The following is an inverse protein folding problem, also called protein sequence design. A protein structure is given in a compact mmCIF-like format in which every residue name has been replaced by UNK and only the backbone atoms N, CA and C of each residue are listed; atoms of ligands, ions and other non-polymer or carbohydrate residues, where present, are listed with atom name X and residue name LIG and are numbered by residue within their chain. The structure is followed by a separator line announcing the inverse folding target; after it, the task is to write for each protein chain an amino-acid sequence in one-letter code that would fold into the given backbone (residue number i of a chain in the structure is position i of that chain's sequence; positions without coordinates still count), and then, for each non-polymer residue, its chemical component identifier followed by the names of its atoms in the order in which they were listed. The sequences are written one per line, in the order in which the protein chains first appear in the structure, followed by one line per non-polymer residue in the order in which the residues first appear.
data_IF_951047069268
#
_entry.id   IF_951047069268
#
_cell.length_a   1.000
_cell.length_b   1.000
_cell.length_c   1.000
_cell.angle_alpha   90.00
_cell.angle_beta   90.00
_cell.angle_gamma   90.00
#
_symmetry.space_group_name_H-M   'P 1'
#
loop_
_entity.id
_entity.type
_entity.pdbx_description
1 polymer ?
#
# COMPACT_ATOMS: atom_id res chain seq x y z
N UNK A 1 13.70 -0.53 -47.04
CA UNK A 1 13.06 0.01 -45.63
C UNK A 1 11.47 -0.99 -45.60
N UNK A 2 10.73 -1.08 -46.80
CA UNK A 2 9.06 -1.22 -46.64
C UNK A 2 8.92 -2.91 -46.08
N UNK A 3 10.46 -3.94 -46.65
CA UNK A 3 10.40 -5.15 -46.41
C UNK A 3 10.34 -5.55 -45.07
N UNK A 4 11.97 -4.62 -44.62
CA UNK A 4 12.23 -4.88 -42.69
C UNK A 4 11.11 -4.59 -42.05
N UNK A 5 9.63 -3.89 -41.89
CA UNK A 5 8.65 -3.36 -41.74
C UNK A 5 7.91 -4.42 -41.58
N UNK A 6 7.95 -4.83 -42.80
CA UNK A 6 6.63 -6.05 -43.19
C UNK A 6 7.37 -8.03 -42.18
N UNK A 7 8.88 -8.14 -42.10
CA UNK A 7 9.26 -9.09 -42.00
C UNK A 7 9.34 -8.66 -40.18
N UNK A 8 9.33 -7.68 -40.09
CA UNK A 8 9.07 -7.70 -38.22
C UNK A 8 7.74 -7.92 -37.10
N UNK A 9 6.89 -7.52 -38.41
CA UNK A 9 5.64 -7.55 -37.96
C UNK A 9 5.14 -9.02 -37.89
N UNK A 10 5.58 -9.45 -39.24
CA UNK A 10 5.53 -11.20 -39.02
C UNK A 10 6.15 -11.96 -37.97
N UNK A 11 7.48 -11.51 -37.60
CA UNK A 11 8.06 -11.98 -36.24
C UNK A 11 7.28 -11.67 -35.43
N UNK A 12 7.17 -10.46 -34.86
CA UNK A 12 6.09 -10.25 -33.81
C UNK A 12 5.05 -11.03 -33.63
N UNK A 13 4.41 -10.91 -34.74
CA UNK A 13 3.07 -11.96 -34.73
C UNK A 13 3.21 -13.43 -34.04
N UNK A 14 4.61 -14.40 -35.21
CA UNK A 14 5.32 -15.17 -34.49
C UNK A 14 5.51 -15.87 -32.92
N UNK A 15 5.68 -14.69 -32.68
CA UNK A 15 6.25 -14.79 -31.04
C UNK A 15 4.96 -14.26 -30.15
N UNK A 16 4.27 -13.69 -30.61
CA UNK A 16 2.68 -13.35 -30.11
C UNK A 16 2.24 -14.82 -29.96
N UNK A 17 1.93 -15.52 -30.74
CA UNK A 17 1.54 -16.98 -31.36
C UNK A 17 1.86 -18.05 -30.44
N UNK A 18 3.44 -18.18 -29.68
CA UNK A 18 4.37 -18.98 -29.70
C UNK A 18 4.03 -18.73 -28.25
N UNK A 19 4.13 -17.50 -27.67
CA UNK A 19 3.72 -16.86 -26.26
C UNK A 19 2.41 -17.80 -25.85
N UNK A 20 1.52 -17.49 -26.69
CA UNK A 20 -0.23 -17.67 -26.48
C UNK A 20 -0.30 -19.10 -26.30
N UNK A 21 0.74 -20.08 -26.94
CA UNK A 21 0.70 -21.70 -27.32
C UNK A 21 1.39 -21.88 -25.88
N UNK A 22 2.08 -21.31 -25.73
CA UNK A 22 3.06 -21.73 -24.16
C UNK A 22 1.76 -21.41 -23.28
N UNK A 23 1.34 -20.79 -23.08
CA UNK A 23 0.45 -20.27 -22.12
C UNK A 23 -0.94 -21.30 -22.00
N UNK A 24 -1.16 -21.54 -22.90
CA UNK A 24 -2.24 -23.01 -23.30
C UNK A 24 -1.86 -24.20 -23.05
N UNK A 25 -0.51 -24.42 -23.39
CA UNK A 25 0.18 -25.84 -22.82
C UNK A 25 0.48 -25.72 -21.01
N UNK A 26 0.91 -24.52 -20.68
CA UNK A 26 0.66 -24.36 -19.52
C UNK A 26 -0.30 -24.22 -18.33
N UNK A 27 -1.37 -24.39 -18.82
CA UNK A 27 -2.98 -24.27 -18.15
C UNK A 27 -3.07 -25.93 -18.14
N UNK A 28 -2.98 -26.69 -19.36
CA UNK A 28 -2.95 -28.18 -19.15
C UNK A 28 -1.84 -29.04 -18.38
N UNK A 29 -2.30 -28.59 -16.97
CA UNK A 29 -1.41 -30.20 -16.37
C UNK A 29 -1.43 -31.79 -16.70
N UNK A 30 -0.88 -32.20 -16.62
CA UNK A 30 -1.07 -33.92 -16.97
C UNK A 30 -2.26 -34.68 -16.24
N UNK A 31 -3.06 -34.02 -16.21
CA UNK A 31 -4.96 -34.83 -15.54
C UNK A 31 -5.47 -33.38 -15.75
N UNK A 32 -6.64 -34.14 -17.25
CA UNK A 32 -7.52 -33.75 -17.75
C UNK A 32 -8.83 -32.81 -16.62
N UNK A 33 -8.16 -32.88 -16.05
CA UNK A 33 -9.34 -31.33 -15.27
C UNK A 33 -9.13 -29.93 -15.70
N UNK A 34 -10.10 -29.61 -16.25
CA UNK A 34 -9.86 -27.92 -17.39
C UNK A 34 -10.16 -27.37 -15.60
N UNK A 35 -9.26 -26.58 -15.03
CA UNK A 35 -9.37 -25.80 -13.87
C UNK A 35 -9.14 -24.68 -14.49
N UNK A 36 -10.79 -24.56 -14.22
CA UNK A 36 -11.33 -22.85 -14.81
C UNK A 36 -10.12 -21.89 -13.73
N UNK A 37 -9.65 -20.90 -14.45
CA UNK A 37 -8.88 -19.91 -13.96
C UNK A 37 -9.91 -19.23 -13.02
N UNK A 38 -9.26 -18.93 -11.96
CA UNK A 38 -9.74 -18.25 -10.71
C UNK A 38 -10.30 -17.11 -11.24
N UNK A 39 -11.21 -16.61 -11.62
CA UNK A 39 -11.81 -15.08 -12.27
C UNK A 39 -11.34 -14.32 -11.34
N UNK A 40 -10.05 -13.46 -11.76
CA UNK A 40 -9.68 -12.71 -11.73
C UNK A 40 -10.75 -11.22 -11.09
N UNK A 41 -10.85 -10.89 -9.93
CA UNK A 41 -12.14 -9.82 -9.79
C UNK A 41 -10.56 -8.75 -9.33
N UNK A 42 -10.83 -7.23 -9.90
CA UNK A 42 -10.87 -6.34 -9.08
C UNK A 42 -11.99 -5.24 -8.91
N UNK A 43 -11.32 -4.02 -7.94
CA UNK A 43 -12.46 -3.44 -7.46
C UNK A 43 -11.89 -2.28 -8.04
N UNK A 44 -12.58 -1.72 -8.68
CA UNK A 44 -12.38 0.50 -9.00
C UNK A 44 -13.21 0.90 -8.91
N UNK A 45 -13.13 2.06 -8.32
CA UNK A 45 -13.33 3.77 -7.50
C UNK A 45 -13.71 4.31 -8.63
N UNK A 46 -14.89 4.92 -8.91
CA UNK A 46 -15.80 5.76 -9.64
C UNK A 46 -14.43 7.20 -9.34
N UNK A 47 -13.51 7.56 -9.11
CA UNK A 47 -12.74 8.31 -8.78
C UNK A 47 -11.56 8.19 -8.83
N UNK A 48 -10.62 8.14 -9.64
CA UNK A 48 -8.87 7.42 -9.71
C UNK A 48 -8.31 7.91 -7.68
N UNK A 49 -7.91 7.39 -7.56
CA UNK A 49 -7.04 7.99 -6.72
C UNK A 49 -5.84 9.14 -6.70
N UNK A 50 -6.16 9.85 -6.02
CA UNK A 50 -5.27 11.46 -6.48
C UNK A 50 -5.68 12.17 -5.41
N UNK A 51 -4.92 13.58 -5.45
CA UNK A 51 -5.85 15.30 -4.71
C UNK A 51 -7.11 15.46 -5.51
N UNK A 52 -8.14 16.17 -4.78
CA UNK A 52 -9.21 16.56 -4.66
C UNK A 52 -9.82 17.87 -4.30
N UNK A 53 -9.77 18.77 -4.91
CA UNK A 53 -9.95 20.22 -4.07
C UNK A 53 -11.48 20.31 -3.33
N UNK A 54 -12.28 18.93 -3.38
CA UNK A 54 -13.85 19.06 -2.41
C UNK A 54 -13.93 17.71 -2.08
N UNK A 55 -14.90 17.95 -1.86
CA UNK A 55 -15.68 16.52 -1.34
C UNK A 55 -16.18 15.32 -2.35
N UNK A 56 -15.99 14.16 -2.01
CA UNK A 56 -16.28 13.10 -3.55
C UNK A 56 -17.32 12.40 -2.62
N UNK A 57 -18.28 12.10 -3.11
CA UNK A 57 -19.10 10.40 -3.16
C UNK A 57 -18.32 9.51 -4.08
N UNK A 58 -17.94 8.54 -3.55
CA UNK A 58 -16.86 7.54 -4.31
C UNK A 58 -18.01 6.27 -3.99
N UNK A 59 -18.01 5.80 -5.25
CA UNK A 59 -18.75 4.43 -5.88
C UNK A 59 -17.63 3.59 -6.11
N UNK A 60 -17.92 2.03 -5.57
CA UNK A 60 -17.17 1.16 -6.26
C UNK A 60 -17.60 -0.03 -6.74
N UNK A 61 -17.19 -0.42 -7.66
CA UNK A 61 -17.21 -1.23 -9.20
C UNK A 61 -16.49 -2.74 -9.18
N UNK A 62 -17.33 -3.83 -9.04
CA UNK A 62 -16.39 -5.12 -9.45
C UNK A 62 -15.85 -4.78 -10.94
N UNK A 63 -14.69 -5.52 -11.18
CA UNK A 63 -14.54 -5.65 -12.87
C UNK A 63 -13.87 -7.06 -12.63
N UNK A 64 -14.66 -8.17 -13.62
CA UNK A 64 -13.77 -9.13 -14.50
C UNK A 64 -12.87 -8.90 -15.07
N UNK A 65 -11.92 -10.05 -15.69
CA UNK A 65 -10.48 -10.17 -16.09
C UNK A 65 -10.77 -9.38 -17.52
N UNK A 66 -11.87 -9.18 -18.16
CA UNK A 66 -12.07 -8.80 -19.33
C UNK A 66 -12.63 -6.62 -19.25
N UNK A 67 -12.34 -6.60 -18.20
CA UNK A 67 -12.84 -5.12 -17.38
C UNK A 67 -14.66 -4.61 -17.96
N UNK A 68 -15.43 -5.81 -17.89
CA UNK A 68 -16.73 -6.05 -17.87
C UNK A 68 -17.11 -5.25 -16.18
N UNK A 69 -18.23 -4.66 -15.78
CA UNK A 69 -18.94 -4.73 -14.18
C UNK A 69 -19.59 -6.03 -14.14
N UNK A 70 -19.06 -6.53 -12.92
CA UNK A 70 -19.65 -7.61 -11.92
C UNK A 70 -20.69 -7.26 -11.44
N UNK A 71 -21.84 -7.78 -11.30
CA UNK A 71 -23.08 -7.59 -10.32
C UNK A 71 -23.67 -9.03 -10.25
N UNK A 72 -22.53 -9.63 -8.98
CA UNK A 72 -22.82 -10.85 -8.76
C UNK A 72 -23.39 -10.35 -6.99
N UNK A 73 -24.38 -11.23 -7.13
CA UNK A 73 -24.53 -10.93 -5.92
C UNK A 73 -24.05 -11.88 -4.27
N UNK A 74 -23.62 -12.89 -4.88
CA UNK A 74 -22.52 -13.64 -4.28
C UNK A 74 -21.54 -13.21 -3.62
N UNK A 75 -20.86 -11.86 -4.74
CA UNK A 75 -19.76 -11.20 -4.54
C UNK A 75 -20.04 -9.88 -3.81
N UNK A 76 -19.22 -9.59 -2.65
CA UNK A 76 -19.49 -8.79 -1.79
C UNK A 76 -18.04 -7.77 -1.44
N UNK A 77 -18.31 -6.24 -1.72
CA UNK A 77 -17.42 -5.62 -1.23
C UNK A 77 -16.76 -5.19 0.27
N UNK A 78 -15.92 -5.50 0.90
CA UNK A 78 -16.00 -5.18 2.21
C UNK A 78 -14.88 -3.99 2.37
N UNK A 79 -14.89 -3.00 3.32
CA UNK A 79 -14.29 -1.58 3.23
C UNK A 79 -13.74 -1.49 4.23
N UNK A 80 -12.57 -0.80 4.17
CA UNK A 80 -12.02 0.28 5.48
C UNK A 80 -11.78 1.65 5.29
N UNK A 81 -12.19 3.04 5.99
CA UNK A 81 -11.44 3.93 5.82
C UNK A 81 -10.62 4.65 6.38
N UNK A 82 -9.67 5.62 6.19
CA UNK A 82 -9.05 6.47 7.16
C UNK A 82 -10.25 7.38 7.80
N UNK A 83 -10.26 6.65 9.10
CA UNK A 83 -11.18 7.69 10.19
C UNK A 83 -10.15 8.83 11.06
N UNK A 84 -10.64 10.47 10.52
CA UNK A 84 -10.30 11.09 10.74
C UNK A 84 -10.40 12.20 11.88
N UNK A 85 -11.43 11.68 12.83
CA UNK A 85 -12.15 11.47 14.23
C UNK A 85 -11.23 11.77 15.33
N UNK A 86 -10.95 12.38 15.93
CA UNK A 86 -10.25 12.60 16.90
C UNK A 86 -10.64 11.75 17.86
N UNK A 87 -9.34 10.31 18.59
CA UNK A 87 -9.65 8.92 19.20
C UNK A 87 -8.86 8.96 20.08
N UNK A 88 -9.01 8.99 21.60
CA UNK A 88 -8.34 8.58 22.61
C UNK A 88 -7.89 7.65 22.67
N UNK A 89 -6.42 7.11 22.06
CA UNK A 89 -5.72 5.47 22.62
C UNK A 89 -6.43 4.93 23.28
N UNK A 90 -7.10 3.45 23.29
CA UNK A 90 -7.20 2.66 24.46
C UNK A 90 -6.03 2.06 24.80
N UNK A 91 -6.42 1.37 26.39
CA UNK A 91 -5.32 0.09 26.70
C UNK A 91 -4.87 -0.07 26.07
N UNK A 92 -3.23 -1.13 25.75
CA UNK A 92 -3.44 -1.39 25.03
C UNK A 92 -2.76 -1.60 23.48
N UNK A 93 -3.48 -0.50 22.75
CA UNK A 93 -2.71 0.00 21.50
C UNK A 93 -1.46 0.61 21.50
N UNK A 94 -0.57 0.09 20.06
CA UNK A 94 0.95 0.54 20.08
C UNK A 94 0.87 1.59 19.53
N UNK A 95 0.51 2.73 20.61
CA UNK A 95 0.61 4.21 20.37
C UNK A 95 1.65 4.46 20.69
N UNK A 96 2.92 4.96 20.22
CA UNK A 96 3.57 5.65 20.64
C UNK A 96 3.56 7.07 20.92
N UNK A 97 3.49 7.91 21.59
CA UNK A 97 3.45 9.41 21.05
C UNK A 97 4.59 9.52 21.06
N UNK A 98 4.94 9.49 19.94
CA UNK A 98 5.76 10.59 19.33
C UNK A 98 5.77 11.85 19.14
N UNK A 99 6.26 13.13 19.81
CA UNK A 99 6.15 14.18 19.88
C UNK A 99 6.52 14.61 18.29
N UNK A 100 4.78 15.40 17.94
CA UNK A 100 4.64 15.77 16.58
C UNK A 100 4.51 14.86 15.65
N UNK A 101 3.29 15.13 15.19
CA UNK A 101 3.05 13.84 13.91
C UNK A 101 2.52 12.46 14.21
N UNK A 102 1.14 12.63 14.18
CA UNK A 102 0.44 11.01 14.85
C UNK A 102 0.60 10.91 12.91
N UNK A 103 1.49 10.03 12.32
CA UNK A 103 1.05 9.27 11.09
C UNK A 103 -0.30 8.72 11.30
N UNK A 104 -1.02 9.03 10.44
CA UNK A 104 -2.74 8.49 10.18
C UNK A 104 -2.86 7.06 10.48
N UNK A 105 -3.90 6.48 11.69
CA UNK A 105 -4.29 5.24 12.09
C UNK A 105 -5.75 5.12 11.27
N UNK A 106 -5.44 4.55 9.95
CA UNK A 106 -6.59 4.35 8.92
C UNK A 106 -6.46 3.37 7.99
N UNK A 107 -7.14 2.91 7.66
CA UNK A 107 -7.04 1.99 6.00
C UNK A 107 -6.33 0.49 6.80
N UNK A 108 -7.54 -0.10 8.11
CA UNK A 108 -7.02 -1.45 8.09
C UNK A 108 -7.48 -2.65 6.96
N UNK A 109 -6.84 -3.60 7.24
CA UNK A 109 -7.16 -5.02 6.59
C UNK A 109 -8.68 -5.24 6.29
N UNK A 110 -9.45 -5.28 5.42
CA UNK A 110 -10.84 -5.69 5.58
C UNK A 110 -11.00 -6.61 6.17
N UNK A 111 -11.90 -7.38 6.82
CA UNK A 111 -12.40 -8.57 7.63
C UNK A 111 -14.02 -8.69 8.51
N UNK A 112 -14.24 -9.82 7.74
CA UNK A 112 -15.39 -9.84 8.03
C UNK A 112 -16.07 -10.31 9.64
N UNK A 113 -15.09 -10.86 10.15
CA UNK A 113 -15.32 -10.89 11.50
C UNK A 113 -15.25 -9.95 12.43
N UNK A 114 -15.08 -8.61 11.89
CA UNK A 114 -14.83 -7.36 12.61
C UNK A 114 -15.91 -6.63 12.03
N UNK A 115 -16.89 -6.59 10.89
CA UNK A 115 -18.29 -5.75 10.64
C UNK A 115 -18.74 -5.49 11.74
N UNK A 116 -18.84 -4.09 11.91
CA UNK A 116 -20.00 -3.55 12.70
C UNK A 116 -19.49 -2.70 13.91
N UNK A 117 -18.33 -3.37 14.29
CA UNK A 117 -17.51 -3.04 15.52
C UNK A 117 -17.40 -1.78 16.00
N UNK A 118 -17.67 -0.71 16.88
CA UNK A 118 -17.13 0.31 16.97
C UNK A 118 -15.89 0.84 17.67
N UNK A 119 -14.84 0.66 16.90
CA UNK A 119 -13.68 0.92 17.50
C UNK A 119 -12.59 0.90 15.75
N UNK A 120 -11.32 0.54 16.25
CA UNK A 120 -10.17 1.01 15.11
C UNK A 120 -10.05 0.26 14.29
N UNK A 121 -11.07 -1.18 14.02
CA UNK A 121 -11.27 -2.11 12.82
C UNK A 121 -12.72 -2.21 12.06
N UNK A 122 -13.07 -0.55 12.20
CA UNK A 122 -14.34 -0.74 11.94
C UNK A 122 -13.91 -1.18 9.99
N UNK A 123 -14.87 -2.18 9.76
CA UNK A 123 -14.88 -2.82 8.24
C UNK A 123 -16.65 -2.57 8.13
N UNK A 124 -16.78 -2.17 7.15
CA UNK A 124 -17.95 -1.23 6.48
C UNK A 124 -18.03 -2.33 5.22
N UNK A 125 -19.61 -3.14 5.34
CA UNK A 125 -20.34 -3.64 4.00
C UNK A 125 -20.67 -2.74 3.04
N UNK A 126 -19.91 -2.66 1.88
CA UNK A 126 -20.13 -1.72 0.95
C UNK A 126 -21.76 -1.83 0.18
N UNK A 127 -22.47 -1.21 0.64
CA UNK A 127 -23.89 -0.96 -0.12
C UNK A 127 -24.27 0.21 -0.31
N UNK A 128 -23.55 1.76 -0.12
CA UNK A 128 -23.62 2.71 -0.87
C UNK A 128 -22.55 3.35 -0.94
N UNK A 129 -22.58 4.60 -1.73
CA UNK A 129 -21.53 5.30 -1.88
C UNK A 129 -20.74 6.19 -0.18
N UNK A 130 -19.15 6.13 -1.03
CA UNK A 130 -18.59 6.17 0.77
C UNK A 130 -18.12 7.57 0.44
N UNK A 131 -18.59 8.34 1.47
CA UNK A 131 -18.12 9.80 1.56
C UNK A 131 -16.71 10.30 2.09
N UNK A 132 -16.08 11.04 1.07
CA UNK A 132 -14.12 11.04 1.30
C UNK A 132 -14.88 12.65 1.01
N UNK A 133 -14.83 13.21 2.43
CA UNK A 133 -14.87 14.92 2.73
C UNK A 133 -14.02 15.23 3.74
N UNK A 134 -13.77 16.65 3.85
CA UNK A 134 -12.41 16.85 4.38
C UNK A 134 -13.41 18.55 5.69
N UNK A 135 -13.60 17.63 6.31
CA UNK A 135 -14.05 18.44 7.57
C UNK A 135 -12.88 19.20 8.42
N UNK A 136 -12.25 19.29 7.81
CA UNK A 136 -11.37 20.64 8.13
C UNK A 136 -11.38 21.55 7.13
N UNK A 137 -11.62 22.60 7.36
CA UNK A 137 -11.72 23.92 6.72
C UNK A 137 -9.91 24.63 5.92
N UNK A 138 -9.56 24.01 6.60
CA UNK A 138 -7.86 24.76 6.56
C UNK A 138 -6.93 23.81 6.66
N UNK A 139 -6.96 22.14 6.22
CA UNK A 139 -5.83 21.57 6.13
C UNK A 139 -6.21 20.21 5.51
N UNK A 140 -5.69 19.77 4.58
CA UNK A 140 -5.88 18.86 3.72
C UNK A 140 -5.44 17.14 4.18
N UNK A 141 -6.53 16.55 3.90
CA UNK A 141 -6.49 15.39 4.73
C UNK A 141 -6.01 14.22 3.84
N UNK A 142 -5.73 13.06 4.34
CA UNK A 142 -4.92 12.02 3.60
C UNK A 142 -6.07 10.54 3.80
N UNK A 143 -6.86 10.10 2.74
CA UNK A 143 -8.33 9.01 3.12
C UNK A 143 -7.43 8.37 2.70
N UNK A 144 -7.37 6.94 3.22
CA UNK A 144 -6.79 5.83 3.02
C UNK A 144 -8.10 4.69 2.75
N UNK A 145 -8.79 4.02 1.32
CA UNK A 145 -9.90 3.60 1.06
C UNK A 145 -9.39 1.72 0.82
N UNK A 146 -8.85 0.93 1.99
CA UNK A 146 -8.75 -0.71 1.51
C UNK A 146 -9.97 -1.09 1.36
N UNK A 147 -10.35 -1.61 0.34
CA UNK A 147 -10.97 -2.77 -0.32
C UNK A 147 -10.44 -4.08 -0.70
N UNK A 148 -11.61 -4.92 -0.17
CA UNK A 148 -11.49 -6.28 -0.76
C UNK A 148 -13.04 -7.24 -0.85
N UNK A 149 -12.42 -8.37 -1.81
CA UNK A 149 -14.00 -8.95 -2.26
C UNK A 149 -14.09 -10.24 -1.52
N UNK A 150 -15.13 -10.24 -0.89
CA UNK A 150 -15.66 -11.74 0.03
C UNK A 150 -16.59 -12.21 -0.68
N UNK A 151 -16.52 -13.23 -1.04
CA UNK A 151 -17.27 -14.67 -1.53
C UNK A 151 -17.84 -15.82 -0.60
N UNK A 152 -19.10 -15.84 0.04
CA UNK A 152 -19.33 -16.53 1.58
C UNK A 152 -18.62 -16.37 2.85
N UNK A 153 -18.71 -15.13 2.96
CA UNK A 153 -17.94 -14.73 4.10
C UNK A 153 -16.27 -14.93 4.26
N UNK A 154 -15.39 -15.19 2.81
CA UNK A 154 -14.32 -15.35 2.73
C UNK A 154 -13.69 -14.54 1.85
N UNK A 155 -12.64 -13.71 2.19
CA UNK A 155 -11.90 -13.13 1.33
C UNK A 155 -11.46 -13.87 -0.04
N UNK A 156 -11.68 -13.23 -1.32
CA UNK A 156 -11.77 -13.58 -2.72
C UNK A 156 -10.93 -12.33 -3.36
N UNK A 157 -9.18 -12.85 -3.09
CA UNK A 157 -8.08 -11.86 -4.02
C UNK A 157 -7.41 -11.18 -2.94
N UNK A 158 -6.71 -9.95 -3.35
CA UNK A 158 -6.12 -9.75 -2.43
C UNK A 158 -6.97 -8.12 -2.27
N UNK A 159 -6.23 -6.96 -1.19
CA UNK A 159 -7.21 -5.69 -0.95
C UNK A 159 -6.30 -5.00 -1.80
N UNK A 160 -7.34 -4.59 -1.84
CA UNK A 160 -6.69 -2.87 -2.91
C UNK A 160 -6.82 -1.56 -2.28
N UNK A 161 -6.21 -1.00 -2.10
CA UNK A 161 -5.45 0.54 -1.53
C UNK A 161 -5.67 1.36 -2.37
N UNK A 162 -6.53 2.33 -2.09
CA UNK A 162 -6.78 3.58 -2.73
C UNK A 162 -6.50 4.92 -1.72
N UNK A 163 -5.79 5.37 -2.15
CA UNK A 163 -5.30 7.24 -1.03
C UNK A 163 -5.54 8.62 -1.81
N UNK A 164 -7.06 8.92 -1.65
CA UNK A 164 -6.95 10.30 -1.76
C UNK A 164 -6.72 11.72 -0.84
N UNK A 165 -6.36 12.60 -1.34
CA UNK A 165 -5.61 13.79 -0.77
C UNK A 165 -6.88 14.31 -0.97
N UNK A 166 -7.61 14.77 0.05
CA UNK A 166 -8.92 16.04 -0.06
C UNK A 166 -8.39 17.46 0.83
N UNK A 167 -8.37 18.26 -0.12
CA UNK A 167 -8.01 19.26 0.27
C UNK A 167 -8.81 20.86 -0.30
N UNK A 168 -10.11 20.62 0.34
CA UNK A 168 -11.32 22.11 0.11
C UNK A 168 -10.67 23.53 0.55
N UNK A 169 -10.23 24.20 -0.25
CA UNK A 169 -9.55 25.51 -0.36
C UNK A 169 -8.16 25.55 -0.76
N UNK A 170 -7.56 24.37 -1.37
CA UNK A 170 -6.13 24.49 -1.91
C UNK A 170 -6.26 23.93 -3.19
N UNK A 171 -5.92 25.13 -3.81
CA UNK A 171 -5.76 25.28 -4.81
C UNK A 171 -4.79 25.19 -5.80
N UNK A 172 -3.53 25.20 -5.12
CA UNK A 172 -1.85 24.38 -5.33
C UNK A 172 -1.57 23.48 -4.53
N UNK A 173 -1.59 22.34 -4.82
CA UNK A 173 -0.63 21.09 -4.60
C UNK A 173 0.55 21.37 -4.00
N UNK A 174 1.32 21.50 -5.72
CA UNK A 174 2.59 22.07 -5.14
C UNK A 174 3.12 22.94 -3.74
N UNK A 175 2.40 24.25 -3.93
CA UNK A 175 2.64 25.41 -2.76
C UNK A 175 2.08 24.43 -1.78
N UNK A 176 1.61 23.80 -1.26
CA UNK A 176 1.01 23.16 -0.03
C UNK A 176 1.99 22.16 0.28
N UNK A 177 2.60 20.80 -0.38
CA UNK A 177 3.22 19.09 -0.21
C UNK A 177 4.10 19.68 -0.75
N UNK A 178 4.89 20.65 -1.70
CA UNK A 178 6.15 20.80 -2.46
C UNK A 178 6.04 19.50 -3.40
N UNK A 179 7.38 19.17 -3.70
CA UNK A 179 7.49 18.43 -4.83
C UNK A 179 7.25 16.97 -5.48
N UNK A 180 6.72 16.29 -4.34
CA UNK A 180 6.22 14.83 -3.90
C UNK A 180 5.60 14.48 -2.80
N UNK A 181 4.62 13.90 -3.27
CA UNK A 181 3.99 12.94 -1.51
C UNK A 181 4.06 11.58 -1.52
N UNK A 182 4.69 11.06 -1.05
CA UNK A 182 4.47 9.44 -0.50
C UNK A 182 3.53 8.90 0.75
N UNK A 183 2.50 8.17 -0.14
CA UNK A 183 2.05 7.92 0.97
C UNK A 183 2.58 6.13 1.50
N UNK A 184 2.34 5.86 3.03
CA UNK A 184 2.90 4.41 3.04
C UNK A 184 1.93 3.87 3.77
N UNK A 185 0.68 3.12 3.79
CA UNK A 185 -0.02 2.25 3.98
C UNK A 185 0.58 0.90 4.84
N UNK A 186 0.35 0.50 5.93
CA UNK A 186 0.80 -0.79 6.82
C UNK A 186 -0.19 -0.73 7.92
N UNK A 187 0.05 -2.09 8.30
CA UNK A 187 -0.56 -2.40 9.55
C UNK A 187 0.46 -2.14 10.96
N UNK A 188 -0.02 -1.44 11.46
CA UNK A 188 0.11 -0.64 12.68
C UNK A 188 1.26 -2.42 13.16
N UNK A 189 0.93 -2.85 13.24
CA UNK A 189 1.59 -4.16 13.95
C UNK A 189 3.41 -4.23 13.55
N UNK A 190 3.32 -3.82 12.09
CA UNK A 190 4.43 -3.94 11.25
C UNK A 190 5.21 -2.54 12.15
N UNK A 191 4.82 -1.33 12.17
CA UNK A 191 5.78 -0.51 12.78
C UNK A 191 5.65 -0.43 14.02
N UNK A 192 4.90 -1.07 15.21
CA UNK A 192 5.14 -0.93 16.55
C UNK A 192 4.77 -1.96 17.39
N UNK A 193 4.30 -3.22 16.63
CA UNK A 193 4.30 -4.83 17.32
C UNK A 193 5.45 -5.04 17.84
N UNK A 194 5.55 -5.63 19.30
CA UNK A 194 5.93 -5.92 19.87
C UNK A 194 7.00 -6.81 19.65
N UNK A 195 6.85 -8.19 18.97
CA UNK A 195 7.99 -9.00 18.48
C UNK A 195 8.11 -8.36 16.89
N UNK A 196 7.45 -7.92 16.24
CA UNK A 196 8.11 -7.72 14.82
C UNK A 196 8.17 -6.29 14.43
N UNK A 197 7.91 -4.94 15.39
CA UNK A 197 7.75 -3.98 14.81
C UNK A 197 9.16 -2.99 14.87
N UNK A 198 9.06 -2.62 13.60
CA UNK A 198 10.61 -2.19 13.00
C UNK A 198 10.75 -0.81 13.28
N UNK A 199 9.78 0.16 14.52
CA UNK A 199 10.08 1.25 14.63
C UNK A 199 10.17 1.71 15.63
N UNK A 200 10.41 0.28 17.04
CA UNK A 200 10.21 0.22 18.13
C UNK A 200 11.60 -0.84 18.36
N UNK A 201 12.28 -0.40 20.44
CA UNK A 201 13.10 -1.32 20.88
C UNK A 201 12.60 -2.86 20.68
N UNK A 202 11.09 -3.17 20.76
CA UNK A 202 10.57 -4.32 20.55
C UNK A 202 11.61 -6.04 21.50
N UNK A 203 10.98 -6.84 21.35
CA UNK A 203 11.35 -8.58 21.71
C UNK A 203 12.81 -8.74 21.70
N UNK A 204 13.39 -8.13 20.42
CA UNK A 204 14.78 -7.78 20.39
C UNK A 204 15.38 -7.56 21.58
N UNK A 205 15.07 -6.41 22.01
CA UNK A 205 15.86 -5.71 23.20
C UNK A 205 15.59 -6.55 24.51
N UNK A 206 14.88 -6.96 25.09
CA UNK A 206 14.22 -7.36 26.23
C UNK A 206 14.72 -8.70 26.36
N UNK A 207 14.88 -9.24 25.02
CA UNK A 207 15.61 -10.69 24.96
C UNK A 207 17.13 -10.44 25.18
N UNK A 208 17.79 -9.39 24.75
CA UNK A 208 18.87 -9.60 24.92
C UNK A 208 19.32 -9.05 26.48
N UNK A 209 18.25 -8.28 27.07
CA UNK A 209 18.49 -7.47 28.51
C UNK A 209 18.62 -8.19 29.23
N UNK A 210 17.58 -9.68 29.17
CA UNK A 210 17.18 -10.82 30.19
C UNK A 210 18.65 -11.87 29.94
N UNK A 211 19.19 -12.43 28.84
CA UNK A 211 20.41 -12.83 28.41
C UNK A 211 21.78 -12.05 29.02
N UNK A 212 22.08 -11.15 28.81
CA UNK A 212 23.23 -10.36 29.60
C UNK A 212 22.85 -9.07 30.02
N UNK A 213 22.60 -9.49 31.46
CA UNK A 213 21.64 -8.60 32.42
C UNK A 213 23.28 -7.43 32.85
N UNK A 214 24.53 -7.63 32.22
CA UNK A 214 25.33 -6.82 32.94
C UNK A 214 25.72 -6.09 31.83
N UNK A 215 25.46 -6.24 30.58
CA UNK A 215 25.76 -5.69 29.27
C UNK A 215 25.30 -4.23 29.40
N UNK A 216 26.05 -2.88 29.34
CA UNK A 216 25.97 -1.71 28.87
C UNK A 216 24.79 -1.45 27.66
N UNK A 217 23.61 -0.40 27.96
CA UNK A 217 22.88 -0.22 26.76
C UNK A 217 23.76 0.98 25.87
N UNK A 218 24.58 0.47 24.46
CA UNK A 218 25.22 1.34 24.01
C UNK A 218 24.26 1.57 22.61
N UNK A 219 25.33 1.85 21.72
CA UNK A 219 24.44 2.42 20.43
C UNK A 219 24.03 1.19 19.44
N UNK A 220 24.76 0.64 19.84
CA UNK A 220 24.55 -0.89 19.26
C UNK A 220 24.15 -2.17 19.71
N UNK A 221 23.20 -1.55 21.36
CA UNK A 221 22.43 -2.75 21.43
C UNK A 221 21.30 -2.97 20.54
N UNK A 222 21.38 -4.82 20.68
CA UNK A 222 19.88 -5.30 19.64
C UNK A 222 18.63 -4.42 20.01
N UNK A 223 17.95 -3.92 19.32
CA UNK A 223 16.24 -3.57 18.82
C UNK A 223 16.14 -4.05 18.06
N UNK A 224 14.43 -4.03 17.39
CA UNK A 224 14.04 -4.63 16.58
C UNK A 224 14.47 -3.81 15.17
N UNK A 225 14.04 -2.14 15.47
CA UNK A 225 14.63 -1.40 14.49
C UNK A 225 16.44 -1.86 13.94
N UNK A 226 17.14 -1.87 14.38
CA UNK A 226 18.44 -2.38 14.32
C UNK A 226 18.57 -3.74 13.05
N UNK A 227 17.42 -4.23 13.28
CA UNK A 227 17.38 -6.16 12.75
C UNK A 227 17.47 -5.79 10.99
N UNK A 228 17.85 -7.11 10.85
CA UNK A 228 18.01 -6.92 9.24
C UNK A 228 17.46 -8.22 8.50
N UNK A 229 17.61 -8.23 7.16
CA UNK A 229 17.86 -9.43 6.54
C UNK A 229 15.61 -9.12 5.86
N UNK A 230 15.47 -10.23 5.71
CA UNK A 230 13.98 -10.54 4.81
C UNK A 230 12.87 -10.89 6.02
N UNK A 231 13.40 -11.31 7.22
CA UNK A 231 12.51 -11.58 8.21
C UNK A 231 12.01 -10.03 9.18
N UNK A 232 13.00 -9.50 8.38
CA UNK A 232 12.55 -7.28 9.26
C UNK A 232 12.42 -6.50 7.55
N UNK A 233 11.30 -7.49 6.99
CA UNK A 233 10.68 -6.50 5.89
C UNK A 233 9.14 -6.88 6.35
N UNK A 234 8.61 -5.94 6.12
CA UNK A 234 7.09 -5.62 6.64
C UNK A 234 6.24 -5.51 5.02
N UNK A 235 5.28 -5.89 4.89
CA UNK A 235 4.37 -5.62 4.01
C UNK A 235 3.44 -4.05 4.58
N UNK A 236 3.84 -3.71 2.86
CA UNK A 236 2.87 -2.26 2.80
C UNK A 236 2.35 -2.15 1.33
N UNK A 237 1.96 -1.10 1.58
CA UNK A 237 1.34 -0.44 0.34
C UNK A 237 2.04 0.90 0.37
N UNK A 238 2.43 1.19 -1.28
CA UNK A 238 3.11 2.56 -1.31
C UNK A 238 2.36 3.28 -2.80
N UNK A 239 2.04 4.48 -2.09
CA UNK A 239 1.34 5.61 -3.03
C UNK A 239 2.38 6.87 -3.62
N UNK A 240 2.59 6.86 -4.68
CA UNK A 240 3.18 8.32 -4.89
C UNK A 240 3.00 9.42 -5.72
N UNK A 241 2.31 10.46 -5.37
CA UNK A 241 1.89 11.61 -6.17
C UNK A 241 3.23 12.65 -6.34
N UNK A 242 2.75 13.21 -7.57
CA UNK A 242 3.62 14.50 -8.27
C UNK A 242 3.22 15.87 -7.42
N UNK A 243 4.21 16.73 -7.60
CA UNK A 243 3.43 17.68 -7.55
C UNK A 243 2.59 18.93 -7.88
N UNK A 244 1.68 17.91 -8.35
CA UNK A 244 0.17 18.45 -8.85
C UNK A 244 -0.90 17.43 -8.67
N UNK A 245 -0.22 16.81 -7.56
CA UNK A 245 -1.52 15.67 -7.07
C UNK A 245 -1.30 14.39 -7.70
N UNK A 246 -1.66 14.20 -8.81
CA UNK A 246 -1.54 13.38 -9.36
C UNK A 246 -1.09 11.85 -9.40
N UNK A 247 -1.51 10.55 -9.04
CA UNK A 247 -0.94 9.57 -8.73
C UNK A 247 0.17 8.72 -9.87
N UNK A 248 1.15 8.72 -9.39
CA UNK A 248 2.36 7.88 -10.26
C UNK A 248 2.26 6.46 -10.28
N UNK A 249 2.27 6.37 -9.28
CA UNK A 249 2.72 4.87 -8.57
C UNK A 249 1.93 4.36 -7.41
N UNK A 250 0.93 3.01 -7.44
CA UNK A 250 0.03 2.20 -6.47
C UNK A 250 0.53 0.84 -6.30
N UNK A 251 0.86 0.51 -5.54
CA UNK A 251 1.76 -1.02 -5.49
C UNK A 251 1.85 -1.09 -3.81
N UNK A 252 1.86 -2.46 -3.66
CA UNK A 252 2.07 -3.16 -2.64
C UNK A 252 3.59 -2.90 -2.89
N UNK A 253 4.41 -3.50 -1.36
CA UNK A 253 5.86 -2.94 -1.35
C UNK A 253 6.71 -4.21 0.28
N UNK A 254 7.77 -4.19 0.47
CA UNK A 254 8.09 -4.60 1.32
C UNK A 254 8.59 -2.85 2.24
N UNK A 255 9.06 -3.21 3.23
CA UNK A 255 9.35 -2.00 3.75
C UNK A 255 10.41 -2.01 5.08
N UNK A 256 11.12 -1.54 5.08
CA UNK A 256 12.60 -1.81 6.45
C UNK A 256 13.24 -0.76 7.30
N UNK A 257 13.80 -0.48 8.28
CA UNK A 257 14.87 0.26 8.36
C UNK A 257 16.06 0.51 7.63
N UNK A 258 16.26 1.33 7.86
CA UNK A 258 17.49 1.77 7.02
C UNK A 258 18.41 2.46 7.91
N UNK A 259 19.47 2.48 6.98
CA UNK A 259 20.69 3.12 7.77
C UNK A 259 21.41 2.32 8.76
N UNK A 260 22.81 2.96 9.62
CA UNK A 260 23.44 2.05 10.83
C UNK A 260 22.28 3.07 11.98
N UNK A 261 23.64 3.40 12.81
CA UNK A 261 23.71 4.90 13.50
C UNK A 261 22.20 5.58 13.73
N UNK A 262 21.54 5.88 12.45
CA UNK A 262 20.78 6.60 12.05
C UNK A 262 19.36 6.38 12.22
N UNK A 263 19.49 4.97 12.74
CA UNK A 263 18.22 3.96 13.47
C UNK A 263 17.63 4.53 14.70
N UNK A 264 18.62 4.96 15.23
CA UNK A 264 18.19 5.06 16.89
C UNK A 264 17.60 6.80 16.76
N UNK A 265 17.85 7.33 15.80
CA UNK A 265 16.64 8.71 15.89
C UNK A 265 14.96 8.72 15.54
N UNK A 266 14.46 9.28 15.87
CA UNK A 266 12.98 9.43 16.24
C UNK A 266 12.48 9.36 14.65
N UNK A 267 12.83 9.93 13.90
CA UNK A 267 12.40 9.91 12.38
C UNK A 267 13.27 8.92 11.80
N UNK A 268 12.93 7.85 11.54
CA UNK A 268 13.84 6.56 11.00
C UNK A 268 13.54 6.46 9.27
N UNK A 269 14.84 6.26 8.95
CA UNK A 269 14.48 6.12 7.44
C UNK A 269 13.90 4.95 7.27
N UNK A 270 13.31 4.96 6.01
CA UNK A 270 12.92 3.40 6.01
C UNK A 270 13.33 3.08 3.92
N UNK A 271 13.46 2.02 3.77
CA UNK A 271 13.89 1.51 2.25
C UNK A 271 12.51 0.58 2.34
N UNK A 272 11.97 1.57 0.90
CA UNK A 272 11.06 0.39 0.23
C UNK A 272 11.90 -0.51 -0.76
N UNK A 273 11.59 -1.88 -0.87
CA UNK A 273 11.77 -3.53 -1.08
C UNK A 273 10.76 -3.49 -2.09
N UNK A 274 10.99 -4.56 -3.29
CA UNK A 274 9.76 -4.93 -4.03
C UNK A 274 9.15 -6.18 -3.69
N UNK A 275 8.13 -5.82 -3.56
CA UNK A 275 7.09 -7.14 -3.15
C UNK A 275 7.14 -8.35 -4.32
N UNK A 276 8.06 -9.34 -4.12
CA UNK A 276 7.95 -10.61 -4.99
C UNK A 276 6.44 -11.47 -5.34
N UNK A 277 5.61 -11.18 -4.42
CA UNK A 277 4.91 -11.61 -4.71
C UNK A 277 3.78 -11.15 -5.73
N UNK A 278 4.08 -9.50 -5.86
CA UNK A 278 3.15 -9.31 -7.44
C UNK A 278 4.29 -8.82 -8.99
N UNK A 279 3.45 -9.53 -10.01
CA UNK A 279 4.07 -9.67 -10.92
C UNK A 279 4.29 -8.47 -11.79
N UNK A 280 5.63 -7.83 -12.37
CA UNK A 280 5.94 -6.75 -12.51
C UNK A 280 5.30 -5.45 -13.82
N UNK A 281 4.93 -5.43 -13.06
CA UNK A 281 3.79 -3.96 -14.68
C UNK A 281 4.52 -2.74 -14.79
N UNK A 282 4.94 -3.29 -15.98
CA UNK A 282 6.00 -2.67 -16.43
C UNK A 282 4.96 -1.60 -16.86
N UNK A 283 5.47 0.07 -16.13
CA UNK A 283 4.77 1.42 -16.49
C UNK A 283 6.34 1.38 -17.39
N UNK A 284 5.63 1.93 -18.26
CA UNK A 284 6.27 2.59 -19.73
C UNK A 284 6.97 3.68 -19.41
N UNK A 285 8.18 4.06 -18.48
CA UNK A 285 8.47 5.31 -17.89
C UNK A 285 9.13 5.81 -19.19
N UNK A 286 8.45 6.46 -20.32
CA UNK A 286 9.12 8.09 -21.26
C UNK A 286 9.42 8.96 -20.17
N UNK A 287 10.51 8.62 -19.17
CA UNK A 287 10.87 10.00 -18.65
C UNK A 287 12.30 9.74 -18.82
N UNK A 288 12.00 11.09 -20.21
CA UNK A 288 13.38 11.59 -20.54
C UNK A 288 14.01 12.75 -19.30
N UNK A 289 14.37 11.87 -18.21
CA UNK A 289 15.22 12.59 -17.37
C UNK A 289 15.66 11.58 -16.57
N UNK A 290 16.92 11.17 -16.10
CA UNK A 290 17.72 10.18 -14.99
C UNK A 290 17.47 11.08 -13.54
N UNK A 291 16.44 9.99 -12.98
CA UNK A 291 16.26 10.02 -12.04
C UNK A 291 17.44 9.56 -10.86
N UNK A 292 18.51 10.46 -10.66
CA UNK A 292 19.73 10.14 -10.00
C UNK A 292 19.22 10.81 -8.76
N UNK A 293 18.94 9.64 -8.03
CA UNK A 293 18.75 10.25 -6.59
C UNK A 293 20.14 10.94 -5.37
N UNK A 294 20.78 11.40 -6.04
CA UNK A 294 21.78 12.53 -4.73
C UNK A 294 21.58 12.55 -3.96
N UNK A 295 22.16 12.32 -3.10
CA UNK A 295 21.86 12.56 -1.38
C UNK A 295 23.16 13.93 -1.61
N UNK A 296 23.17 14.91 -1.19
CA UNK A 296 24.08 15.80 -1.43
C UNK A 296 24.34 16.25 0.00
N UNK A 297 25.69 15.82 1.09
CA UNK A 297 25.61 16.45 2.33
C UNK A 297 26.58 17.34 1.92
N UNK A 298 25.72 18.95 2.20
CA UNK A 298 26.09 19.47 2.08
C UNK A 298 26.97 20.26 3.77
N UNK A 299 28.64 20.43 3.95
CA UNK A 299 29.01 20.61 4.56
C UNK A 299 29.22 22.38 4.85
N UNK A 300 28.89 22.84 5.78
CA UNK A 300 28.66 23.56 6.26
C UNK A 300 29.62 24.21 8.03
#
# INVERSE_FOLDING_TARGET
MRAYKIALKSIFALIVLLLTVIFLISITGSNGEEVKPEHTYRIVPSYNPGFYPHDLSLSLYILNEDDEVVDDKDLEILYTMTNHNARTPQKGELITKTGEVYMFSGGKEPDYEYMDFAGIRKTYKYTKSIDVINTSNNFPRVVVVRAAIFADGKKHGRTQTYTYIIGTGIEDFAEHFGAMVVCITTDEKNLYGYEEGIMIKGATYDFTKTNNPQRDEDWWYPKNYNQRGRQWEREAHVAFFESDGTLVLSQNCGIRTAGGTSRNAFIKSLKLLRDESIPSIQVPLTMSSLMTLEITTATG
#
